data_IF_357940980325
#
_entry.id   IF_357940980325
#
_cell.length_a   1.000
_cell.length_b   1.000
_cell.length_c   1.000
_cell.angle_alpha   90.00
_cell.angle_beta   90.00
_cell.angle_gamma   90.00
#
_symmetry.space_group_name_H-M   'P 1'
#
loop_
_entity.id
_entity.type
_entity.pdbx_description
1 polymer ?
#
# COMPACT_ATOMS: atom_id res chain seq x y z
N UNK A 1 33.55 14.01 -8.88
CA UNK A 1 33.07 13.07 -9.86
C UNK A 1 32.12 13.07 -10.11
N UNK A 2 31.28 13.31 -11.22
CA UNK A 2 29.91 13.93 -11.67
C UNK A 2 29.23 12.58 -12.09
N UNK A 3 28.05 12.34 -11.20
CA UNK A 3 27.21 11.03 -11.42
C UNK A 3 27.04 10.75 -12.92
N UNK A 4 27.14 9.50 -13.39
CA UNK A 4 26.67 9.35 -14.75
C UNK A 4 25.26 9.44 -14.99
N UNK A 5 24.55 9.30 -13.82
CA UNK A 5 23.01 9.40 -13.42
C UNK A 5 22.37 9.87 -12.35
N UNK A 6 22.16 10.81 -12.27
CA UNK A 6 21.80 11.61 -11.15
C UNK A 6 20.55 10.95 -10.14
N UNK A 7 19.93 10.02 -10.47
CA UNK A 7 18.92 9.36 -10.47
C UNK A 7 19.29 8.20 -9.61
N UNK A 8 20.46 7.54 -9.23
CA UNK A 8 20.84 6.07 -9.33
C UNK A 8 22.40 6.20 -9.28
N UNK A 9 23.26 6.37 -8.35
CA UNK A 9 24.93 6.09 -7.73
C UNK A 9 25.34 4.89 -8.35
N UNK A 10 26.61 4.77 -8.66
CA UNK A 10 27.22 3.82 -9.22
C UNK A 10 26.55 2.30 -10.23
N UNK A 11 25.50 3.31 -11.01
CA UNK A 11 24.76 2.84 -11.75
C UNK A 11 25.44 2.68 -13.43
N UNK A 12 25.69 1.03 -14.17
CA UNK A 12 25.98 1.34 -15.40
C UNK A 12 24.95 1.40 -16.06
N UNK A 13 23.81 1.82 -16.20
CA UNK A 13 22.75 2.38 -16.59
C UNK A 13 22.63 3.92 -16.98
N UNK A 14 22.61 4.31 -18.19
CA UNK A 14 22.76 6.00 -18.37
C UNK A 14 21.36 6.77 -17.97
N UNK A 15 21.48 7.75 -17.47
CA UNK A 15 21.07 8.65 -17.37
C UNK A 15 19.33 8.67 -18.41
N UNK A 16 19.32 8.73 -19.49
CA UNK A 16 18.31 8.67 -20.69
C UNK A 16 17.32 6.96 -20.25
N UNK A 17 18.07 5.84 -20.56
CA UNK A 17 18.15 4.92 -20.09
C UNK A 17 16.80 4.49 -19.06
N UNK A 18 17.35 4.79 -17.72
CA UNK A 18 17.08 5.27 -16.64
C UNK A 18 15.47 5.81 -16.56
N UNK A 19 15.64 6.68 -17.50
CA UNK A 19 14.41 7.37 -17.54
C UNK A 19 13.29 6.56 -18.12
N UNK A 20 13.56 6.41 -19.18
CA UNK A 20 12.51 5.25 -19.88
C UNK A 20 12.20 4.03 -18.85
N UNK A 21 12.91 3.43 -17.99
CA UNK A 21 12.57 2.43 -17.08
C UNK A 21 11.65 3.36 -16.23
N UNK A 22 12.05 4.14 -15.78
CA UNK A 22 11.19 4.66 -14.75
C UNK A 22 10.10 5.64 -15.30
N UNK A 23 9.74 5.54 -16.54
CA UNK A 23 8.50 5.92 -16.93
C UNK A 23 7.25 4.73 -17.11
N UNK A 24 8.59 3.77 -17.64
CA UNK A 24 7.41 2.34 -17.37
C UNK A 24 7.32 1.62 -16.33
N UNK A 25 8.40 2.28 -15.21
CA UNK A 25 7.75 2.19 -13.82
C UNK A 25 6.57 2.35 -13.72
N UNK A 26 6.73 3.75 -13.38
CA UNK A 26 5.44 4.90 -13.56
C UNK A 26 3.64 4.33 -13.96
N UNK A 27 4.19 3.66 -15.39
CA UNK A 27 3.01 3.33 -16.08
C UNK A 27 2.19 2.30 -15.15
N UNK A 28 3.12 1.00 -14.10
CA UNK A 28 2.78 -0.31 -14.19
C UNK A 28 2.92 -1.09 -14.56
N UNK A 29 4.29 -1.09 -15.82
CA UNK A 29 4.80 -2.34 -16.20
C UNK A 29 5.22 -3.39 -15.35
N UNK A 30 4.92 -4.95 -15.96
CA UNK A 30 6.16 -5.61 -15.41
C UNK A 30 7.29 -5.70 -15.61
N UNK A 31 7.93 -5.90 -15.08
CA UNK A 31 9.46 -6.12 -15.20
C UNK A 31 9.82 -6.47 -16.27
N UNK A 32 8.99 -8.18 -16.80
CA UNK A 32 9.39 -8.78 -18.14
C UNK A 32 8.74 -7.74 -19.55
N UNK A 33 7.74 -7.50 -19.11
CA UNK A 33 7.41 -6.11 -20.68
C UNK A 33 8.34 -5.03 -20.03
N UNK A 34 8.99 -4.51 -19.27
CA UNK A 34 10.02 -3.47 -19.51
C UNK A 34 11.11 -3.74 -19.65
N UNK A 35 11.67 -5.01 -19.36
CA UNK A 35 12.56 -5.99 -19.85
C UNK A 35 13.11 -6.07 -21.89
N UNK A 36 11.76 -6.38 -22.62
CA UNK A 36 11.31 -6.13 -23.93
C UNK A 36 11.56 -5.08 -24.11
N UNK A 37 10.82 -3.77 -23.50
CA UNK A 37 10.57 -2.54 -24.21
C UNK A 37 12.38 -1.73 -24.24
N UNK A 38 13.00 -1.99 -22.67
CA UNK A 38 14.04 -1.25 -23.06
C UNK A 38 15.65 -2.06 -23.39
N UNK A 39 15.21 -3.48 -23.69
CA UNK A 39 16.88 -4.37 -24.51
C UNK A 39 17.15 -4.53 -23.00
N UNK A 40 16.74 -4.25 -21.53
CA UNK A 40 17.41 -4.80 -20.73
C UNK A 40 17.40 -6.09 -20.05
N UNK A 41 18.14 -6.87 -19.17
CA UNK A 41 17.67 -8.13 -18.61
C UNK A 41 16.77 -8.38 -18.19
N UNK A 42 15.80 -8.89 -17.13
CA UNK A 42 14.91 -9.36 -16.70
C UNK A 42 15.43 -9.12 -15.14
N UNK A 43 16.53 -9.53 -14.89
CA UNK A 43 17.27 -9.68 -13.81
C UNK A 43 17.54 -7.87 -13.20
N UNK A 44 18.24 -7.77 -14.33
CA UNK A 44 18.88 -6.19 -14.11
C UNK A 44 17.29 -5.21 -13.84
N UNK A 45 16.16 -5.67 -14.71
CA UNK A 45 15.06 -4.25 -14.28
C UNK A 45 14.65 -5.05 -13.18
N UNK A 46 14.22 -6.35 -12.14
CA UNK A 46 13.50 -6.42 -11.09
C UNK A 46 14.65 -6.04 -10.23
N UNK A 47 15.65 -5.65 -10.45
CA UNK A 47 17.14 -5.36 -9.52
C UNK A 47 16.63 -3.63 -9.12
N UNK A 48 16.65 -3.28 -10.24
CA UNK A 48 16.18 -1.87 -9.87
C UNK A 48 14.48 -1.19 -9.40
N UNK A 49 14.10 -2.38 -10.19
CA UNK A 49 11.97 -1.87 -9.23
C UNK A 49 11.94 -2.43 -8.01
N UNK A 50 12.94 -3.76 -7.50
CA UNK A 50 12.93 -3.52 -6.09
C UNK A 50 13.90 -2.37 -4.92
N UNK A 51 14.62 -1.67 -5.81
CA UNK A 51 15.39 -0.44 -5.31
C UNK A 51 14.38 0.80 -5.11
N UNK A 52 13.68 0.58 -6.29
CA UNK A 52 12.58 1.88 -6.21
C UNK A 52 11.53 1.44 -5.57
N UNK A 53 10.89 0.48 -5.09
CA UNK A 53 9.90 0.02 -4.45
C UNK A 53 10.18 0.14 -3.10
N UNK A 54 11.72 -0.26 -2.38
CA UNK A 54 12.01 0.06 -0.91
C UNK A 54 11.89 1.39 -0.78
N UNK A 55 12.59 1.88 -2.12
CA UNK A 55 12.11 4.14 -1.72
C UNK A 55 10.76 4.22 -1.40
N UNK A 56 9.94 3.81 -2.01
CA UNK A 56 8.65 3.85 -2.12
C UNK A 56 8.04 3.18 -0.57
N UNK A 57 8.75 2.53 -0.17
CA UNK A 57 8.27 2.16 1.39
C UNK A 57 8.66 2.96 2.38
N UNK A 58 9.81 3.16 2.50
CA UNK A 58 10.95 4.50 3.43
C UNK A 58 10.05 6.07 3.31
N UNK A 59 9.45 5.66 1.89
CA UNK A 59 8.23 7.21 1.86
C UNK A 59 7.17 7.10 2.40
N UNK A 60 6.22 5.65 2.40
CA UNK A 60 5.22 5.65 2.64
C UNK A 60 5.32 5.59 4.46
N UNK A 61 6.32 4.91 4.88
CA UNK A 61 7.19 4.82 6.43
C UNK A 61 6.56 6.64 7.34
N UNK A 62 7.23 7.34 6.47
CA UNK A 62 7.67 8.69 7.02
C UNK A 62 6.46 9.30 6.61
N UNK A 63 5.23 9.13 6.46
CA UNK A 63 3.41 9.97 6.60
C UNK A 63 2.79 9.43 7.47
N UNK A 64 3.38 8.80 8.59
CA UNK A 64 2.52 8.51 9.95
C UNK A 64 3.11 8.99 11.11
N UNK A 65 2.65 9.40 12.12
CA UNK A 65 1.06 8.76 12.45
C UNK A 65 0.18 9.83 11.37
N UNK A 66 -1.02 9.29 11.32
CA UNK A 66 -2.08 10.26 10.81
C UNK A 66 -3.10 10.66 11.17
N UNK A 67 -3.88 12.27 11.36
CA UNK A 67 -4.36 12.47 12.19
C UNK A 67 -6.01 13.16 11.36
N UNK A 68 -7.14 12.62 11.92
CA UNK A 68 -8.01 13.55 11.07
C UNK A 68 -9.44 12.29 10.91
N UNK A 69 -10.06 12.09 9.96
CA UNK A 69 -11.21 11.29 9.47
C UNK A 69 -10.12 10.43 9.05
N UNK A 70 -10.73 8.95 10.03
CA UNK A 70 -9.97 7.65 9.29
C UNK A 70 -11.04 6.57 8.80
N UNK A 71 -10.33 5.66 8.12
CA UNK A 71 -11.45 4.86 8.07
C UNK A 71 -10.59 3.40 7.99
N UNK A 72 -10.75 2.07 8.89
CA UNK A 72 -9.81 1.48 9.33
C UNK A 72 -10.12 -0.76 8.45
N UNK A 73 -9.85 -1.45 7.82
CA UNK A 73 -10.23 -2.26 7.49
C UNK A 73 -9.03 -3.42 7.54
N UNK A 74 -9.43 -4.45 7.25
CA UNK A 74 -8.48 -5.71 6.80
C UNK A 74 -8.66 -5.96 5.49
N UNK A 75 -7.44 -6.79 4.85
CA UNK A 75 -8.00 -7.71 3.39
C UNK A 75 -6.90 -8.88 3.91
N UNK A 76 -7.03 -9.92 2.78
CA UNK A 76 -6.22 -11.18 3.51
C UNK A 76 -5.74 -11.33 1.90
N UNK A 77 -4.42 -11.55 1.65
CA UNK A 77 -3.96 -11.67 0.04
C UNK A 77 -2.74 -12.96 -0.01
N UNK A 78 -3.65 -13.94 -0.51
CA UNK A 78 -2.51 -14.96 -0.68
C UNK A 78 -3.04 -16.27 -2.11
N UNK A 79 -2.17 -16.87 -1.83
CA UNK A 79 -2.29 -17.84 -3.07
C UNK A 79 -3.76 -18.47 -3.24
N UNK A 80 -4.25 -18.61 -4.30
CA UNK A 80 -5.80 -19.32 -4.47
C UNK A 80 -6.00 -20.28 -3.60
N UNK A 81 -7.34 -19.90 -3.43
CA UNK A 81 -8.43 -20.34 -2.99
C UNK A 81 -8.45 -21.83 -2.32
N UNK A 82 -7.44 -22.61 -1.13
CA UNK A 82 -7.48 -23.36 -0.77
C UNK A 82 -9.30 -24.08 -0.41
N UNK A 83 -9.01 -25.43 -1.50
CA UNK A 83 -10.47 -25.51 -1.25
C UNK A 83 -10.84 -26.24 0.30
N UNK A 84 -12.53 -26.03 0.68
CA UNK A 84 -12.72 -26.31 1.92
C UNK A 84 -12.56 -24.78 3.40
N UNK A 85 -12.06 -24.40 3.37
CA UNK A 85 -11.62 -23.34 4.61
C UNK A 85 -12.03 -21.64 3.57
N UNK A 86 -13.04 -20.80 4.43
CA UNK A 86 -13.57 -19.93 3.58
C UNK A 86 -13.21 -18.84 5.05
N UNK A 87 -12.72 -17.53 4.76
CA UNK A 87 -12.79 -16.54 5.98
C UNK A 87 -11.50 -16.17 6.60
N UNK A 88 -11.50 -16.06 7.67
CA UNK A 88 -10.61 -15.19 8.63
C UNK A 88 -10.00 -16.70 9.17
N UNK A 89 -8.93 -17.16 8.60
CA UNK A 89 -8.20 -18.39 9.18
C UNK A 89 -7.65 -19.71 7.71
N UNK A 90 -8.20 -19.15 6.71
CA UNK A 90 -7.79 -19.62 5.68
C UNK A 90 -6.12 -19.77 5.41
N UNK A 91 -5.26 -20.66 5.78
CA UNK A 91 -3.97 -20.90 5.90
C UNK A 91 -3.47 -20.53 4.68
N UNK A 92 -2.18 -19.73 4.85
CA UNK A 92 -1.28 -18.80 3.72
C UNK A 92 -1.49 -17.58 3.40
N UNK A 93 -2.64 -16.90 3.86
CA UNK A 93 -2.85 -15.65 3.24
C UNK A 93 -2.21 -14.82 4.25
N UNK A 94 -1.55 -13.57 3.78
CA UNK A 94 -0.79 -12.40 4.15
C UNK A 94 -2.27 -11.70 4.68
N UNK A 95 -2.39 -11.16 6.22
CA UNK A 95 -3.20 -10.36 6.59
C UNK A 95 -2.67 -8.76 6.03
N UNK A 96 -3.53 -7.94 5.77
CA UNK A 96 -3.28 -6.68 5.77
C UNK A 96 -4.09 -5.89 6.65
N UNK A 97 -4.17 -4.71 7.22
CA UNK A 97 -4.20 -3.77 7.64
C UNK A 97 -4.66 -2.75 7.06
N UNK A 98 -5.73 -1.91 6.43
CA UNK A 98 -5.45 -0.70 5.98
C UNK A 98 -5.92 0.35 7.02
N UNK A 99 -5.20 1.46 6.88
CA UNK A 99 -5.96 2.93 7.83
C UNK A 99 -5.97 4.03 6.00
N UNK A 100 -6.94 4.77 6.25
CA UNK A 100 -7.60 5.44 4.93
C UNK A 100 -8.03 6.71 5.97
N UNK A 101 -6.85 7.87 5.33
CA UNK A 101 -7.29 8.98 6.08
C UNK A 101 -7.98 9.80 4.91
N UNK A 102 -9.75 9.81 5.16
CA UNK A 102 -10.63 10.81 4.05
C UNK A 102 -10.13 12.12 3.35
N UNK A 103 -9.86 11.77 1.97
CA UNK A 103 -9.91 12.52 1.25
C UNK A 103 -7.76 12.86 0.78
N UNK A 104 -7.26 12.24 1.45
CA UNK A 104 -5.74 12.38 2.00
C UNK A 104 -4.93 10.88 0.88
N UNK A 105 -4.66 10.34 1.98
CA UNK A 105 -3.81 9.25 1.72
C UNK A 105 -4.48 7.53 2.62
N UNK A 106 -3.98 6.70 2.27
CA UNK A 106 -3.95 5.43 2.49
C UNK A 106 -2.50 4.93 3.32
N UNK A 107 -2.63 4.03 4.24
CA UNK A 107 -1.70 3.54 4.93
C UNK A 107 -1.42 2.40 5.12
N UNK A 108 -1.07 1.39 4.73
CA UNK A 108 -1.22 0.10 4.90
C UNK A 108 -0.07 -1.03 5.85
N UNK A 109 -0.22 -1.82 6.64
CA UNK A 109 0.72 -2.72 7.30
C UNK A 109 0.17 -4.16 7.61
N UNK A 110 1.24 -5.13 7.35
CA UNK A 110 0.88 -6.27 7.37
C UNK A 110 1.07 -6.71 8.67
N UNK A 111 -0.01 -7.63 9.40
CA UNK A 111 -0.49 -7.94 10.51
C UNK A 111 -0.41 -9.29 10.81
N UNK A 112 0.28 -10.03 12.00
CA UNK A 112 0.11 -11.31 11.95
C UNK A 112 -0.97 -12.42 12.18
N UNK A 113 -2.19 -11.61 12.56
CA UNK A 113 -3.40 -11.91 12.92
C UNK A 113 -4.16 -10.34 13.29
N UNK A 114 -5.68 -11.11 12.77
CA UNK A 114 -6.70 -10.00 12.52
C UNK A 114 -7.06 -9.40 14.03
N UNK A 115 -6.33 -9.79 15.39
CA UNK A 115 -6.66 -10.37 16.84
C UNK A 115 -6.89 -8.31 17.30
N UNK A 116 -7.81 -8.37 18.15
CA UNK A 116 -8.22 -6.88 18.46
C UNK A 116 -6.86 -6.23 19.08
N UNK A 117 -5.86 -7.21 19.96
CA UNK A 117 -4.40 -6.48 20.67
C UNK A 117 -3.65 -6.03 19.76
N UNK A 118 -3.68 -7.18 18.24
CA UNK A 118 -2.87 -6.91 17.19
C UNK A 118 -3.34 -5.45 16.34
N UNK A 119 -4.72 -5.42 16.13
CA UNK A 119 -5.11 -4.04 15.38
C UNK A 119 -5.04 -3.02 16.21
N UNK A 120 -5.02 -3.29 17.43
CA UNK A 120 -5.22 -1.87 18.29
C UNK A 120 -3.95 -1.23 18.84
N UNK A 121 -3.02 -1.93 18.40
CA UNK A 121 -1.95 -1.75 18.46
C UNK A 121 -1.09 -0.61 17.40
N UNK A 122 -1.35 -1.43 16.32
CA UNK A 122 -1.30 -0.53 14.77
C UNK A 122 -1.83 0.75 15.03
N UNK A 123 -3.31 0.45 15.45
CA UNK A 123 -3.84 2.05 15.92
C UNK A 123 -3.60 2.98 16.54
N UNK A 124 -2.82 2.54 17.86
CA UNK A 124 -2.17 3.62 18.54
C UNK A 124 -0.80 4.17 17.83
N UNK A 125 0.05 2.90 17.44
CA UNK A 125 1.21 3.55 16.74
C UNK A 125 0.96 4.40 15.26
N UNK A 126 0.04 4.65 14.56
CA UNK A 126 -0.18 5.02 13.52
C UNK A 126 -1.34 6.06 13.42
N UNK A 127 -1.88 6.30 14.89
CA UNK A 127 -3.40 6.98 14.81
C UNK A 127 -3.27 8.41 15.54
N UNK A 128 -3.13 9.37 15.59
CA UNK A 128 -3.34 10.51 16.52
C UNK A 128 -4.93 10.29 17.25
N UNK A 129 -4.92 10.55 18.52
CA UNK A 129 -5.92 9.99 19.22
C UNK A 129 -6.60 11.18 19.04
N UNK A 130 -6.56 12.31 18.83
CA UNK A 130 -7.71 13.34 18.66
C UNK A 130 -8.83 12.96 17.01
N UNK A 131 -8.39 11.55 16.15
CA UNK A 131 -8.82 11.59 14.95
C UNK A 131 -10.35 10.78 15.68
N UNK A 132 -10.83 10.83 14.09
CA UNK A 132 -12.56 10.00 13.97
C UNK A 132 -12.39 8.62 13.47
N UNK A 133 -12.61 7.94 13.74
CA UNK A 133 -12.43 6.17 13.38
C UNK A 133 -14.06 5.68 12.69
N UNK A 134 -13.81 5.72 11.71
CA UNK A 134 -14.55 4.26 10.78
C UNK A 134 -14.09 3.24 10.63
N UNK A 135 -15.12 2.22 11.06
CA UNK A 135 -14.84 0.56 11.53
C UNK A 135 -15.87 -0.55 10.26
N UNK A 136 -15.58 -1.22 10.03
CA UNK A 136 -17.12 -2.17 9.71
C UNK A 136 -17.21 -2.31 11.46
N UNK A 137 -18.43 -3.00 11.22
CA UNK A 137 -19.11 -3.71 12.67
C UNK A 137 -18.83 -4.88 12.87
N UNK A 138 -17.13 -5.60 12.61
CA UNK A 138 -16.72 -6.22 13.71
C UNK A 138 -16.24 -6.19 14.85
N UNK A 139 -16.52 -7.23 15.83
CA UNK A 139 -15.78 -7.45 17.30
C UNK A 139 -15.00 -6.62 17.48
N UNK A 140 -13.66 -6.69 16.06
CA UNK A 140 -12.03 -6.70 16.68
C UNK A 140 -12.27 -5.04 17.10
N UNK A 141 -12.88 -4.34 16.93
CA UNK A 141 -12.76 -2.77 17.02
C UNK A 141 -13.54 -2.60 18.29
N UNK A 142 -13.80 -3.06 19.01
CA UNK A 142 -14.35 -2.98 20.16
C UNK A 142 -13.61 -1.82 21.28
N UNK A 143 -13.95 -1.09 22.00
CA UNK A 143 -13.12 -0.46 22.99
C UNK A 143 -11.80 0.39 22.27
N UNK A 144 -11.79 1.28 21.02
CA UNK A 144 -11.67 2.10 20.74
C UNK A 144 -11.73 3.55 20.94
N UNK A 145 -12.70 3.89 21.85
CA UNK A 145 -12.97 5.29 22.72
C UNK A 145 -12.21 4.78 23.80
N UNK A 146 -12.65 3.60 24.71
CA UNK A 146 -11.61 3.40 25.35
C UNK A 146 -10.43 3.64 25.43
N UNK A 147 -9.65 3.72 24.63
CA UNK A 147 -8.03 3.71 23.92
C UNK A 147 -8.01 5.45 24.03
N UNK A 148 -8.96 6.32 24.39
CA UNK A 148 -9.12 7.72 24.31
C UNK A 148 -9.35 8.82 22.62
N UNK A 149 -9.47 7.53 21.99
CA UNK A 149 -9.69 7.94 20.53
C UNK A 149 -11.27 8.69 20.49
N UNK A 150 -11.09 10.24 19.86
CA UNK A 150 -12.05 11.00 20.27
C UNK A 150 -13.85 10.95 19.46
N UNK A 151 -13.48 9.80 18.44
CA UNK A 151 -15.07 9.35 18.21
C UNK A 151 -14.60 7.90 17.33
N UNK A 152 -15.82 7.24 17.80
CA UNK A 152 -15.84 5.83 16.70
C UNK A 152 -17.26 5.48 16.12
N UNK A 153 -17.33 5.32 14.83
CA UNK A 153 -18.38 5.25 14.36
C UNK A 153 -18.38 3.77 13.45
N UNK A 154 -19.52 2.82 13.76
CA UNK A 154 -19.59 1.49 13.52
C UNK A 154 -20.50 1.37 12.39
N UNK A 155 -19.73 0.56 11.43
CA UNK A 155 -21.10 0.34 10.06
C UNK A 155 -21.75 -0.91 9.95
N UNK A 156 -22.60 -0.86 10.07
CA UNK A 156 -23.51 -2.20 9.77
C UNK A 156 -23.81 -2.64 8.30
N UNK A 157 -23.59 -3.36 8.11
CA UNK A 157 -23.70 -4.02 6.84
C UNK A 157 -24.89 -4.94 6.58
N UNK A 158 -25.13 -5.21 7.96
CA UNK A 158 -26.48 -6.17 7.50
C UNK A 158 -28.10 -5.58 7.44
N UNK A 159 -28.42 -4.57 7.51
CA UNK A 159 -29.40 -3.89 7.43
C UNK A 159 -29.06 -2.89 5.86
N UNK A 160 -30.24 -2.91 5.50
CA UNK A 160 -30.11 -2.31 3.63
C UNK A 160 -29.66 -0.76 4.38
N UNK A 161 -29.18 -0.46 4.67
CA UNK A 161 -28.78 1.52 5.11
C UNK A 161 -27.02 0.92 3.96
N UNK A 162 -27.00 1.33 3.68
CA UNK A 162 -26.31 1.95 1.90
C UNK A 162 -26.20 3.64 2.84
N UNK A 163 -25.31 4.06 3.76
CA UNK A 163 -25.44 4.92 4.31
C UNK A 163 -25.98 5.98 4.89
N UNK A 164 -26.10 6.11 6.34
CA UNK A 164 -26.79 7.13 7.03
C UNK A 164 -25.61 8.36 6.85
N UNK A 165 -25.95 9.09 5.80
CA UNK A 165 -24.50 9.81 5.48
C UNK A 165 -23.28 10.05 5.63
N UNK A 166 -22.43 10.64 6.23
CA UNK A 166 -20.76 10.30 6.17
C UNK A 166 -20.01 8.89 6.81
N UNK A 167 -20.81 7.84 7.23
CA UNK A 167 -20.90 6.79 8.20
C UNK A 167 -20.58 5.90 6.82
N UNK A 168 -19.01 5.71 6.51
CA UNK A 168 -19.22 4.33 5.32
C UNK A 168 -17.42 4.39 5.64
N UNK A 169 -17.18 3.09 4.64
CA UNK A 169 -15.43 2.56 4.46
C UNK A 169 -15.41 2.50 3.18
N UNK A 170 -15.89 2.81 2.50
CA UNK A 170 -16.23 2.80 0.92
C UNK A 170 -14.52 3.10 0.61
N UNK A 171 -13.67 4.27 0.89
CA UNK A 171 -12.62 4.56 0.32
C UNK A 171 -11.59 3.52 0.93
N UNK A 172 -11.70 3.19 1.70
CA UNK A 172 -10.75 1.88 1.84
C UNK A 172 -11.21 0.33 1.16
N UNK A 173 -12.32 0.22 1.06
CA UNK A 173 -13.02 -0.87 0.34
C UNK A 173 -12.63 -0.48 -1.36
N UNK A 174 -12.67 0.79 -1.80
CA UNK A 174 -12.11 0.88 -2.73
C UNK A 174 -10.17 0.76 -3.21
N UNK A 175 -9.34 1.04 -2.02
CA UNK A 175 -8.31 0.77 -2.03
C UNK A 175 -8.16 -0.73 -2.19
N UNK A 176 -8.75 -1.81 -1.33
CA UNK A 176 -8.40 -2.90 -1.89
C UNK A 176 -8.63 -3.54 -2.83
N UNK A 177 -9.89 -3.27 -3.82
CA UNK A 177 -10.44 -3.74 -4.95
C UNK A 177 -9.26 -3.16 -5.95
N UNK A 178 -8.52 -1.70 -5.68
CA UNK A 178 -7.67 -1.29 -6.59
C UNK A 178 -5.88 -2.25 -6.49
N UNK A 179 -6.06 -2.52 -5.18
CA UNK A 179 -4.80 -3.03 -4.59
C UNK A 179 -5.08 -5.07 -5.43
N UNK A 180 -5.99 -5.40 -5.32
CA UNK A 180 -6.07 -6.90 -5.84
C UNK A 180 -6.04 -6.64 -7.31
N UNK A 181 -6.44 -5.98 -7.98
CA UNK A 181 -6.50 -5.92 -9.49
C UNK A 181 -5.28 -5.72 -9.88
N UNK A 182 -4.18 -4.93 -9.02
CA UNK A 182 -2.97 -4.53 -9.62
C UNK A 182 -1.79 -5.15 -9.55
N UNK A 183 -2.01 -6.47 -8.46
CA UNK A 183 -1.46 -7.42 -7.92
C UNK A 183 -1.82 -8.81 -8.74
N UNK A 184 -2.92 -8.80 -9.89
CA UNK A 184 -3.03 -9.52 -10.67
C UNK A 184 -2.56 -10.30 -11.33
N UNK A 185 -1.67 -9.43 -12.31
CA UNK A 185 -0.33 -9.75 -13.24
C UNK A 185 0.61 -9.96 -12.89
N UNK A 186 1.24 -10.38 -11.61
CA UNK A 186 1.93 -10.64 -11.02
C UNK A 186 1.61 -12.42 -10.84
N UNK A 187 1.12 -12.85 -11.22
CA UNK A 187 0.45 -14.30 -10.57
C UNK A 187 0.88 -15.26 -9.28
N UNK A 188 0.60 -14.09 -8.21
CA UNK A 188 1.01 -14.71 -7.29
C UNK A 188 2.76 -13.82 -6.70
N UNK A 189 2.36 -12.78 -5.56
CA UNK A 189 3.37 -12.49 -5.28
C UNK A 189 4.40 -12.93 -4.23
N UNK A 190 5.77 -13.82 -3.99
CA UNK A 190 6.44 -14.01 -2.97
C UNK A 190 6.16 -13.11 -2.03
N UNK A 191 6.41 -14.16 -0.59
CA UNK A 191 6.20 -13.21 0.94
C UNK A 191 7.02 -12.36 0.97
N UNK A 192 8.39 -12.84 0.58
CA UNK A 192 9.63 -12.05 0.52
C UNK A 192 9.06 -10.72 -0.14
N UNK A 193 9.28 -10.48 -0.92
CA UNK A 193 8.67 -9.19 -1.64
C UNK A 193 7.20 -8.48 -1.67
N UNK A 194 6.20 -9.30 -1.08
CA UNK A 194 4.83 -8.49 -0.77
C UNK A 194 4.86 -7.31 -0.04
N UNK A 195 5.74 -7.40 1.41
CA UNK A 195 5.59 -5.74 1.69
C UNK A 195 5.78 -4.93 0.57
N UNK A 196 7.00 -4.97 -0.13
CA UNK A 196 7.65 -4.00 -0.96
C UNK A 196 6.21 -3.75 -2.41
N UNK A 197 5.41 -4.86 -2.88
CA UNK A 197 4.27 -4.90 -3.81
C UNK A 197 3.12 -4.00 -2.99
N UNK A 198 3.32 -4.36 -2.06
CA UNK A 198 2.24 -3.36 -1.15
C UNK A 198 2.31 -2.27 -0.69
N UNK A 199 3.61 -1.69 -0.42
CA UNK A 199 4.34 -0.12 -0.64
C UNK A 199 3.57 0.09 -1.90
N UNK A 200 4.62 -0.31 -2.64
CA UNK A 200 4.61 0.20 -4.28
C UNK A 200 2.60 1.04 -4.63
N UNK A 201 1.93 -0.28 -4.20
CA UNK A 201 0.33 0.02 -4.31
C UNK A 201 -0.13 0.74 -4.09
N UNK A 202 0.46 1.02 -2.24
CA UNK A 202 -0.09 2.19 -1.39
C UNK A 202 0.35 3.56 -1.61
N UNK A 203 1.66 3.43 -2.37
CA UNK A 203 1.77 5.05 -2.93
C UNK A 203 1.10 5.50 -4.62
N UNK A 204 1.15 4.44 -5.24
CA UNK A 204 0.56 4.45 -6.45
C UNK A 204 -0.91 5.25 -6.14
N UNK A 205 -1.63 4.42 -5.44
CA UNK A 205 -3.23 4.76 -4.52
C UNK A 205 -2.86 6.14 -4.22
N UNK A 206 -2.06 6.80 -3.34
CA UNK A 206 -2.13 8.08 -3.02
C UNK A 206 -1.72 9.29 -3.80
N UNK A 207 -1.02 8.47 -4.66
CA UNK A 207 -0.20 9.68 -6.09
C UNK A 207 -1.52 9.05 -7.31
N UNK A 208 -2.43 8.52 -7.42
CA UNK A 208 -3.84 8.21 -8.42
C UNK A 208 -3.83 9.31 -9.34
N UNK A 209 -3.90 10.39 -8.56
CA UNK A 209 -4.43 11.92 -9.48
C UNK A 209 -3.17 12.49 -9.89
N UNK A 210 -1.88 12.09 -9.23
CA UNK A 210 -0.92 12.99 -10.29
C UNK A 210 -0.06 12.34 -11.24
N UNK A 211 0.88 13.08 -11.74
CA UNK A 211 1.91 12.63 -12.76
C UNK A 211 3.19 11.75 -11.64
N UNK A 212 2.73 10.29 -11.86
CA UNK A 212 3.58 9.61 -11.12
C UNK A 212 5.42 9.25 -11.54
N UNK A 213 4.90 9.46 -12.96
CA UNK A 213 6.62 9.59 -12.97
C UNK A 213 7.36 11.13 -13.10
N UNK A 214 6.83 12.48 -12.70
CA UNK A 214 7.13 13.10 -11.67
C UNK A 214 7.36 13.30 -10.73
N UNK A 215 6.67 12.56 -9.89
CA UNK A 215 6.63 12.71 -8.86
C UNK A 215 7.95 11.80 -8.52
N UNK A 216 8.23 11.09 -9.10
CA UNK A 216 9.48 10.08 -8.73
C UNK A 216 10.50 10.54 -9.15
N UNK A 217 10.60 10.98 -10.16
CA UNK A 217 11.88 11.69 -10.72
C UNK A 217 12.32 13.03 -9.88
N UNK A 218 11.48 13.78 -8.85
CA UNK A 218 11.56 14.59 -7.91
C UNK A 218 11.89 13.70 -6.32
N UNK A 219 11.54 13.30 -5.84
CA UNK A 219 12.12 12.16 -5.08
C UNK A 219 13.32 11.59 -5.59
N UNK A 220 13.75 11.26 -6.63
CA UNK A 220 15.13 10.49 -6.87
C UNK A 220 16.05 11.52 -7.25
N UNK A 221 15.84 12.50 -7.28
CA UNK A 221 16.77 13.80 -7.49
C UNK A 221 17.22 14.56 -5.84
N UNK A 222 16.26 14.75 -5.07
CA UNK A 222 16.95 14.92 -4.29
C UNK A 222 17.47 14.24 -3.56
N UNK A 223 17.10 12.81 -3.12
CA UNK A 223 17.88 11.63 -2.64
C UNK A 223 18.06 10.71 -3.81
N UNK A 224 19.00 10.16 -4.71
CA UNK A 224 19.13 9.28 -5.93
C UNK A 224 19.13 7.78 -5.26
N UNK A 225 19.39 6.63 -5.37
CA UNK A 225 19.06 5.60 -5.67
C UNK A 225 20.40 5.16 -5.47
N UNK A 226 20.63 3.93 -4.45
CA UNK A 226 22.13 3.28 -3.72
C UNK A 226 22.42 2.35 -5.05
#
# INVERSE_FOLDING_TARGET
MKLKNKYQKFSKITEPKFRQILRLFSLDLTASDTAKLTGISVRNINSLYLKLRRRLADECERQTPLCGIVELDESYFGAKRIRGKRGRGAGGNTIVFGILKRGDKVYTEIVSDASKATLQKVIRGHISVESVIHTDGWRGYQGLVDMGFAKHFRVRHGDNEFARGAQHINGIESFWSYAKHRLVPFNGVPKHTFYLHLKETEFRFNHRHDDLYKVLLGMLRENPLK
#
